data_IF_980314392638
#
_entry.id   IF_980314392638
#
_cell.length_a   1.000
_cell.length_b   1.000
_cell.length_c   1.000
_cell.angle_alpha   90.00
_cell.angle_beta   90.00
_cell.angle_gamma   90.00
#
_symmetry.space_group_name_H-M   'P 1'
#
loop_
_entity.id
_entity.type
_entity.pdbx_description
1 polymer ?
#
# COMPACT_ATOMS: atom_id res chain seq x y z
N UNK A 1 22.79 -3.80 -63.83
CA UNK A 1 24.26 -2.95 -63.16
C UNK A 1 23.26 -3.33 -61.57
N UNK A 2 24.15 -3.48 -60.98
CA UNK A 2 26.05 -4.04 -60.46
C UNK A 2 25.70 -4.83 -59.40
N UNK A 3 26.97 -5.77 -59.32
CA UNK A 3 27.45 -6.60 -58.63
C UNK A 3 28.28 -5.90 -57.22
N UNK A 4 27.90 -6.16 -55.83
CA UNK A 4 28.95 -6.54 -54.96
C UNK A 4 28.77 -7.15 -53.83
N UNK A 5 29.86 -8.60 -53.81
CA UNK A 5 29.70 -9.07 -52.13
C UNK A 5 30.76 -8.45 -51.46
N UNK A 6 30.83 -8.78 -50.16
CA UNK A 6 31.96 -8.26 -49.32
C UNK A 6 32.05 -9.23 -47.91
N UNK A 7 32.56 -9.99 -47.96
CA UNK A 7 32.74 -11.46 -46.99
C UNK A 7 34.52 -10.59 -46.28
N UNK A 8 34.47 -10.19 -44.56
CA UNK A 8 35.53 -10.28 -44.18
C UNK A 8 35.65 -11.22 -42.72
N UNK A 9 36.64 -12.02 -42.39
CA UNK A 9 37.18 -12.91 -41.60
C UNK A 9 37.79 -12.14 -40.43
N UNK A 10 37.18 -12.43 -38.94
CA UNK A 10 37.67 -13.12 -38.23
C UNK A 10 38.56 -12.07 -37.36
N UNK A 11 38.67 -11.66 -36.12
CA UNK A 11 39.44 -12.12 -35.07
C UNK A 11 38.85 -12.29 -33.53
N UNK A 12 39.25 -13.92 -32.84
CA UNK A 12 38.74 -14.00 -31.65
C UNK A 12 39.79 -12.90 -30.74
N UNK A 13 38.74 -12.84 -29.06
CA UNK A 13 39.68 -12.65 -28.21
C UNK A 13 38.84 -13.31 -27.31
N UNK A 14 39.40 -13.88 -26.12
CA UNK A 14 39.38 -14.77 -25.32
C UNK A 14 38.55 -14.20 -23.99
N UNK A 15 38.11 -14.88 -22.79
CA UNK A 15 37.92 -14.46 -21.72
C UNK A 15 36.69 -13.22 -21.23
N UNK A 16 35.83 -13.41 -20.56
CA UNK A 16 35.06 -14.21 -19.29
C UNK A 16 34.00 -14.20 -18.82
N UNK A 17 33.38 -15.41 -19.08
CA UNK A 17 32.08 -15.70 -18.41
C UNK A 17 31.59 -15.24 -17.07
N UNK A 18 31.43 -14.35 -16.58
CA UNK A 18 30.49 -14.13 -15.15
C UNK A 18 29.37 -14.69 -15.13
N UNK A 19 29.40 -16.01 -14.60
CA UNK A 19 28.13 -16.78 -14.22
C UNK A 19 27.38 -16.10 -13.40
N UNK A 20 26.37 -14.99 -13.22
CA UNK A 20 26.10 -14.46 -12.02
C UNK A 20 25.16 -15.41 -11.44
N UNK A 21 25.64 -16.09 -10.03
CA UNK A 21 25.07 -16.75 -9.35
C UNK A 21 23.94 -16.20 -8.59
N UNK A 22 22.50 -16.68 -8.73
CA UNK A 22 21.65 -16.45 -8.33
C UNK A 22 21.16 -17.06 -7.39
N UNK A 23 21.56 -16.68 -5.92
CA UNK A 23 21.73 -16.90 -4.74
C UNK A 23 20.36 -17.24 -4.18
N UNK A 24 19.37 -18.26 -4.37
CA UNK A 24 17.82 -18.50 -3.98
C UNK A 24 18.15 -18.75 -2.35
N UNK A 25 18.16 -17.74 -1.75
CA UNK A 25 17.84 -17.60 -0.15
C UNK A 25 16.65 -18.24 0.25
N UNK A 26 16.35 -19.33 0.22
CA UNK A 26 15.21 -19.69 0.87
C UNK A 26 14.98 -19.60 2.32
N UNK A 27 14.53 -18.59 2.67
CA UNK A 27 14.27 -18.06 4.36
C UNK A 27 13.31 -18.52 4.47
N UNK A 28 12.80 -19.79 5.12
CA UNK A 28 12.00 -20.86 5.90
C UNK A 28 11.59 -19.88 6.92
N UNK A 29 11.52 -18.29 7.17
CA UNK A 29 10.74 -17.31 8.37
C UNK A 29 9.79 -18.59 9.24
N UNK A 30 10.50 -19.08 10.29
CA UNK A 30 9.35 -19.86 11.51
C UNK A 30 8.84 -18.59 11.61
N UNK A 31 7.65 -17.94 11.29
CA UNK A 31 7.04 -16.75 11.80
C UNK A 31 6.28 -16.79 13.47
N UNK A 32 6.66 -16.20 14.44
CA UNK A 32 7.03 -16.33 15.93
C UNK A 32 4.88 -15.83 16.12
N UNK A 33 3.95 -16.67 16.57
CA UNK A 33 2.82 -16.14 16.40
C UNK A 33 2.77 -15.11 17.31
N UNK A 34 3.63 -14.18 17.88
CA UNK A 34 3.54 -12.96 18.78
C UNK A 34 4.11 -12.37 17.21
N UNK A 35 3.86 -12.28 15.77
CA UNK A 35 4.25 -11.23 14.80
C UNK A 35 3.01 -10.61 14.98
N UNK A 36 2.73 -9.66 15.45
CA UNK A 36 2.13 -8.88 15.62
C UNK A 36 1.08 -8.75 14.30
N UNK A 37 0.02 -9.60 13.97
CA UNK A 37 -0.25 -9.72 12.85
C UNK A 37 -1.45 -7.78 12.45
N UNK A 38 -0.74 -7.90 10.94
CA UNK A 38 -0.67 -6.52 10.76
C UNK A 38 -1.91 -6.58 9.55
N UNK A 39 -3.06 -5.54 9.09
CA UNK A 39 -2.88 -5.71 7.65
C UNK A 39 -3.13 -4.10 6.89
N UNK A 40 -3.20 -3.97 5.87
CA UNK A 40 -2.85 -2.78 5.05
C UNK A 40 -3.53 -2.89 3.87
N UNK A 41 -4.70 -1.22 3.63
CA UNK A 41 -4.96 -1.63 2.48
C UNK A 41 -5.28 -0.27 1.67
N UNK A 42 -4.33 -0.51 0.99
CA UNK A 42 -4.29 1.11 -0.19
C UNK A 42 -5.46 1.27 -0.56
N UNK A 43 -6.29 2.51 -0.41
CA UNK A 43 -7.86 2.93 -1.40
C UNK A 43 -7.58 3.76 -1.82
N UNK A 44 -6.52 4.97 -2.12
CA UNK A 44 -6.37 5.63 -3.25
C UNK A 44 -4.63 6.32 -3.15
N UNK A 45 -3.91 6.71 -4.08
CA UNK A 45 -2.54 6.71 -4.14
C UNK A 45 -1.32 6.44 -4.11
N UNK A 46 -1.56 5.02 -4.90
CA UNK A 46 -0.35 4.14 -5.38
C UNK A 46 -0.62 4.22 -7.22
N UNK A 47 0.66 4.00 -7.35
CA UNK A 47 1.24 3.57 -9.08
C UNK A 47 -0.16 2.63 -9.66
N UNK A 48 -0.72 1.81 -8.84
CA UNK A 48 -1.66 1.15 -9.39
C UNK A 48 -3.23 1.47 -9.48
N UNK A 49 -3.67 2.58 -8.97
CA UNK A 49 -4.80 2.88 -9.39
C UNK A 49 -6.11 2.81 -8.52
N UNK A 50 -7.66 2.65 -8.70
CA UNK A 50 -8.90 3.24 -8.14
C UNK A 50 -9.39 2.45 -6.96
N UNK A 51 -8.88 1.18 -6.99
CA UNK A 51 -9.83 -0.14 -6.25
C UNK A 51 -8.64 -0.59 -5.45
N UNK A 52 -9.52 -0.67 -4.18
CA UNK A 52 -8.60 -1.15 -3.00
C UNK A 52 -7.90 -2.07 -2.89
N UNK A 53 -6.98 -2.39 -2.53
CA UNK A 53 -6.07 -3.59 -2.35
C UNK A 53 -5.09 -3.85 -1.37
N UNK A 54 -5.23 -5.05 -1.27
CA UNK A 54 -3.82 -5.14 0.14
C UNK A 54 -2.35 -5.05 -0.24
N UNK A 55 -1.71 -4.35 0.72
CA UNK A 55 -0.63 -4.48 0.46
C UNK A 55 0.33 -4.98 2.03
N UNK A 56 1.42 -5.68 1.61
CA UNK A 56 2.38 -6.17 2.69
C UNK A 56 2.27 -4.80 3.89
N UNK A 57 2.13 -5.69 5.12
CA UNK A 57 2.53 -4.46 5.90
C UNK A 57 3.75 -4.78 6.54
N UNK A 58 5.01 -4.82 5.92
CA UNK A 58 6.70 -4.71 6.28
C UNK A 58 7.04 -4.11 5.21
N UNK A 59 6.36 -3.64 3.74
CA UNK A 59 6.81 -2.89 2.95
C UNK A 59 6.71 -1.47 3.01
N UNK A 60 7.47 -0.64 2.65
CA UNK A 60 7.19 1.30 2.47
C UNK A 60 5.98 1.64 1.95
N UNK A 61 5.00 2.01 2.30
CA UNK A 61 3.96 2.61 1.54
C UNK A 61 3.79 4.07 1.32
N UNK A 62 4.43 4.71 2.46
CA UNK A 62 4.53 6.02 2.41
C UNK A 62 5.46 6.63 1.68
N UNK A 63 5.62 7.80 0.45
CA UNK A 63 6.86 8.11 0.15
C UNK A 63 7.25 9.40 1.33
N UNK A 64 8.65 9.90 0.92
CA UNK A 64 9.27 10.39 2.21
C UNK A 64 8.86 12.10 2.10
N UNK A 65 8.14 12.28 0.93
CA UNK A 65 7.80 13.51 1.02
C UNK A 65 6.14 13.96 1.23
N UNK A 66 5.46 12.91 1.86
CA UNK A 66 4.01 12.77 1.97
C UNK A 66 3.90 13.76 2.82
N UNK A 67 3.14 15.04 3.06
CA UNK A 67 2.39 15.51 3.68
C UNK A 67 2.06 15.52 5.03
N UNK A 68 1.67 14.18 5.13
CA UNK A 68 1.08 13.54 6.42
C UNK A 68 2.32 13.44 7.44
N UNK A 69 3.45 12.99 6.90
CA UNK A 69 4.56 12.31 7.37
C UNK A 69 5.35 13.74 7.84
N UNK A 70 5.29 14.99 6.32
CA UNK A 70 5.98 15.84 7.31
C UNK A 70 5.26 17.45 7.31
N UNK A 71 3.96 17.23 7.41
CA UNK A 71 3.48 18.28 8.30
C UNK A 71 2.38 17.78 8.76
N UNK A 72 1.87 16.87 8.92
CA UNK A 72 0.56 16.55 9.64
C UNK A 72 -0.90 16.53 8.68
N UNK A 73 -0.44 17.13 7.68
CA UNK A 73 -1.67 17.45 6.23
C UNK A 73 -2.47 16.14 6.01
N UNK A 74 -3.22 15.94 6.65
CA UNK A 74 -4.32 14.71 6.28
C UNK A 74 -5.24 14.35 7.84
N UNK A 75 -6.05 13.92 7.88
CA UNK A 75 -7.11 13.36 8.52
C UNK A 75 -7.80 11.56 8.72
N UNK A 76 -7.78 11.13 10.00
CA UNK A 76 -7.57 9.92 10.50
C UNK A 76 -8.95 9.97 11.26
N UNK A 77 -9.87 8.18 10.83
CA UNK A 77 -10.66 7.72 12.07
C UNK A 77 -9.90 6.31 12.80
N UNK A 78 -10.41 5.87 14.00
CA UNK A 78 -10.13 4.34 14.39
C UNK A 78 -11.45 4.10 14.74
N UNK A 79 -11.51 2.97 14.36
CA UNK A 79 -12.89 2.13 14.52
C UNK A 79 -12.55 0.81 14.78
N UNK A 80 -13.60 -0.01 16.08
CA UNK A 80 -13.30 -0.83 16.63
C UNK A 80 -13.86 -2.01 15.12
N UNK A 81 -13.10 -3.28 15.04
CA UNK A 81 -13.53 -4.85 14.29
C UNK A 81 -13.72 -5.91 15.33
N UNK A 82 -14.60 -6.62 15.58
CA UNK A 82 -15.08 -6.99 16.39
C UNK A 82 -15.59 -8.47 15.53
N UNK A 83 -15.24 -10.00 16.09
CA UNK A 83 -15.69 -10.75 15.26
C UNK A 83 -16.22 -10.48 13.61
N UNK A 84 -14.90 -10.17 13.12
CA UNK A 84 -14.45 -9.66 11.38
C UNK A 84 -15.61 -8.65 11.23
N UNK A 85 -16.09 -7.75 11.79
CA UNK A 85 -17.66 -6.85 11.85
C UNK A 85 -16.88 -5.23 12.28
N UNK A 86 -16.96 -4.54 11.11
CA UNK A 86 -16.30 -2.59 11.82
C UNK A 86 -17.61 -2.18 12.49
N UNK A 87 -17.32 -1.34 13.17
CA UNK A 87 -18.59 -1.32 14.13
C UNK A 87 -18.59 0.42 13.38
N UNK A 88 -19.87 0.88 13.53
CA UNK A 88 -20.11 1.96 13.14
C UNK A 88 -19.86 2.47 12.15
N UNK A 89 -19.20 1.76 11.14
CA UNK A 89 -18.51 2.56 9.77
C UNK A 89 -18.91 3.81 9.27
N UNK A 90 -20.30 3.72 8.66
CA UNK A 90 -20.87 5.32 8.47
C UNK A 90 -20.59 6.48 9.53
N UNK A 91 -20.87 6.07 10.26
CA UNK A 91 -20.97 7.68 11.21
C UNK A 91 -18.96 7.90 11.02
N UNK A 92 -18.61 6.52 11.32
CA UNK A 92 -16.65 6.94 11.17
C UNK A 92 -16.68 7.88 9.62
N UNK A 93 -16.93 7.66 8.33
CA UNK A 93 -17.03 7.56 7.40
C UNK A 93 -17.53 9.11 7.39
N UNK A 94 -19.33 9.57 7.85
CA UNK A 94 -19.96 10.91 7.69
C UNK A 94 -18.30 11.62 8.60
N UNK A 95 -17.95 11.62 9.86
CA UNK A 95 -16.73 12.39 10.33
C UNK A 95 -15.44 12.20 9.86
N UNK A 96 -14.75 11.47 8.99
CA UNK A 96 -13.28 11.29 7.82
C UNK A 96 -14.10 12.33 6.67
N UNK A 97 -15.26 12.63 6.34
CA UNK A 97 -15.43 13.38 5.40
C UNK A 97 -15.64 14.82 5.77
N UNK A 98 -16.35 15.09 6.64
CA UNK A 98 -16.42 16.30 7.12
C UNK A 98 -14.65 16.89 7.51
N UNK A 99 -14.38 16.12 8.20
CA UNK A 99 -12.53 16.23 8.38
C UNK A 99 -11.80 16.78 7.33
N UNK A 100 -11.72 16.14 6.17
CA UNK A 100 -11.34 16.21 4.75
C UNK A 100 -11.78 17.28 3.95
N UNK A 101 -13.19 18.02 4.46
CA UNK A 101 -13.67 19.07 3.58
C UNK A 101 -12.87 20.06 4.75
N UNK A 102 -13.06 20.00 5.91
CA UNK A 102 -12.42 20.85 6.52
C UNK A 102 -10.90 21.27 6.13
N UNK A 103 -10.24 20.39 5.29
CA UNK A 103 -8.54 20.34 4.88
C UNK A 103 -8.76 20.65 3.87
N UNK A 104 -9.73 21.13 2.60
CA UNK A 104 -9.86 20.72 1.09
C UNK A 104 -9.45 20.00 0.81
N UNK A 105 -9.49 18.72 1.23
CA UNK A 105 -9.29 17.15 0.59
C UNK A 105 -10.45 16.61 -0.03
N UNK A 106 -10.02 16.04 -1.18
CA UNK A 106 -11.57 15.22 -1.93
C UNK A 106 -11.52 14.04 -1.36
N UNK A 107 -10.35 13.12 -1.11
CA UNK A 107 -10.65 11.96 -1.09
C UNK A 107 -11.27 10.63 -1.66
N UNK A 108 -11.04 9.52 -1.37
CA UNK A 108 -11.67 8.26 -2.26
C UNK A 108 -12.99 8.68 -2.27
N UNK A 109 -14.43 8.36 -2.84
CA UNK A 109 -15.50 8.12 -2.83
C UNK A 109 -15.74 7.11 -1.94
N UNK A 110 -17.01 7.26 -1.03
CA UNK A 110 -17.81 6.89 0.12
C UNK A 110 -17.95 5.21 -0.41
N UNK A 111 -18.03 4.83 -1.81
CA UNK A 111 -18.01 3.73 -2.03
C UNK A 111 -16.35 2.89 -1.81
N UNK A 112 -15.78 3.43 -2.11
CA UNK A 112 -14.30 3.08 -2.07
C UNK A 112 -13.75 2.79 -0.93
N UNK A 113 -13.95 4.14 0.40
CA UNK A 113 -13.70 3.22 1.75
C UNK A 113 -14.53 2.17 1.88
N UNK A 114 -15.73 2.23 1.78
CA UNK A 114 -16.67 0.84 2.11
C UNK A 114 -15.48 -0.44 1.12
N UNK A 115 -15.84 -0.50 0.02
CA UNK A 115 -15.22 -1.76 -0.17
C UNK A 115 -13.27 -1.97 -0.01
N UNK A 116 -12.79 -0.64 1.08
CA UNK A 116 -11.80 -0.89 1.81
C UNK A 116 -11.70 -1.14 3.09
N UNK A 117 -12.87 -0.81 3.95
CA UNK A 117 -13.14 -1.36 4.84
C UNK A 117 -13.51 -3.13 4.79
N UNK A 118 -14.43 -3.41 3.63
CA UNK A 118 -14.66 -4.81 3.92
C UNK A 118 -13.74 -5.95 3.60
N UNK A 119 -12.73 -5.00 2.65
CA UNK A 119 -11.28 -5.59 2.65
C UNK A 119 -10.55 -5.49 3.37
N UNK A 120 -10.48 -4.93 4.54
CA UNK A 120 -9.89 -5.10 5.42
C UNK A 120 -10.00 -5.72 6.47
N UNK A 121 -11.59 -6.10 7.18
CA UNK A 121 -12.03 -6.73 8.06
C UNK A 121 -12.07 -7.87 7.65
N UNK A 122 -12.00 -8.28 6.25
CA UNK A 122 -12.11 -9.82 5.53
C UNK A 122 -10.71 -10.25 6.03
N UNK A 123 -9.60 -9.96 5.61
CA UNK A 123 -8.09 -10.16 5.74
C UNK A 123 -7.86 -10.13 7.23
N UNK A 124 -8.84 -9.12 8.14
CA UNK A 124 -8.43 -9.07 9.82
C UNK A 124 -9.19 -10.74 10.54
N UNK A 125 -10.11 -10.77 9.54
CA UNK A 125 -10.95 -11.95 10.32
C UNK A 125 -11.62 -11.56 11.70
N UNK A 126 -11.84 -12.68 12.08
CA UNK A 126 -12.81 -12.93 13.60
C UNK A 126 -12.15 -13.36 14.86
N UNK A 127 -11.05 -13.56 14.75
CA UNK A 127 -10.17 -14.42 16.08
C UNK A 127 -10.20 -13.20 17.12
N UNK A 128 -9.26 -12.10 16.45
CA UNK A 128 -9.47 -11.20 17.76
C UNK A 128 -10.05 -9.66 17.46
N UNK A 129 -10.22 -9.15 18.60
CA UNK A 129 -10.12 -7.14 18.02
C UNK A 129 -8.93 -6.73 17.79
N UNK A 130 -9.46 -6.07 16.62
CA UNK A 130 -8.95 -4.90 15.62
C UNK A 130 -9.17 -3.54 16.20
N UNK A 131 -8.08 -3.01 15.74
CA UNK A 131 -7.74 -1.09 15.63
C UNK A 131 -7.72 -0.54 14.36
N UNK A 132 -9.05 -0.57 13.56
CA UNK A 132 -8.65 -0.66 12.45
C UNK A 132 -8.94 1.15 12.05
N UNK A 133 -7.82 1.71 11.27
CA UNK A 133 -7.85 3.37 11.04
C UNK A 133 -7.92 3.84 9.73
N UNK A 134 -8.68 4.59 9.59
CA UNK A 134 -8.69 5.40 8.15
C UNK A 134 -7.39 6.30 8.28
N UNK A 135 -7.20 6.46 7.08
CA UNK A 135 -5.86 7.99 6.99
C UNK A 135 -6.26 8.17 5.26
N UNK A 136 -5.94 9.44 5.68
CA UNK A 136 -5.96 10.06 4.42
C UNK A 136 -5.28 11.74 4.75
N UNK A 137 -4.64 11.90 3.31
CA UNK A 137 -3.22 12.59 3.56
C UNK A 137 -3.16 13.77 2.01
N UNK A 138 -2.81 14.54 2.38
CA UNK A 138 -2.60 15.96 1.01
C UNK A 138 -1.69 15.09 -0.44
N UNK A 139 -1.19 14.14 0.36
CA UNK A 139 -0.05 13.64 -0.55
C UNK A 139 1.53 14.15 -0.49
N UNK A 140 1.74 13.47 -1.98
CA UNK A 140 3.60 14.21 -1.92
C UNK A 140 3.50 15.91 -1.88
N UNK A 141 4.39 16.38 -1.11
CA UNK A 141 4.74 17.72 -1.10
C UNK A 141 4.42 18.15 -2.71
N UNK A 142 5.86 17.59 -3.49
CA UNK A 142 5.79 17.87 -5.06
C UNK A 142 4.58 17.80 -6.02
N UNK A 143 3.23 17.87 -5.42
CA UNK A 143 2.05 17.26 -5.76
C UNK A 143 1.82 15.62 -6.25
N UNK A 144 0.91 15.73 -6.83
CA UNK A 144 0.03 14.26 -6.95
C UNK A 144 -1.45 13.59 -6.52
N UNK A 145 -1.58 12.34 -6.41
CA UNK A 145 -2.63 12.13 -5.97
C UNK A 145 -2.53 12.46 -4.23
N UNK A 146 -3.85 12.64 -3.98
CA UNK A 146 -4.03 12.20 -2.57
C UNK A 146 -3.91 10.57 -1.90
N UNK A 147 -3.14 10.53 -0.95
CA UNK A 147 -2.59 9.51 0.04
C UNK A 147 -3.75 8.97 0.64
N UNK A 148 -4.54 7.57 0.58
CA UNK A 148 -5.29 7.01 1.73
C UNK A 148 -5.33 5.62 1.67
N UNK A 149 -5.22 5.16 3.07
CA UNK A 149 -4.96 3.64 2.97
C UNK A 149 -6.10 3.45 4.74
N UNK A 150 -5.66 2.11 4.48
CA UNK A 150 -6.30 1.54 5.82
C UNK A 150 -5.43 0.85 6.63
N UNK A 151 -5.12 0.26 8.25
CA UNK A 151 -4.32 -0.47 8.76
C UNK A 151 -5.35 -0.77 9.78
N UNK A 152 -5.45 -2.60 9.91
CA UNK A 152 -5.71 -2.88 11.37
C UNK A 152 -4.18 -3.64 11.91
N UNK A 153 -5.05 -3.18 13.37
CA UNK A 153 -3.62 -4.12 14.34
C UNK A 153 -4.27 -4.79 15.63
N UNK A 154 -3.91 -5.50 16.53
CA UNK A 154 -4.79 -6.16 17.70
C UNK A 154 -4.53 -4.50 18.47
N UNK A 155 -6.00 -4.56 19.37
CA UNK A 155 -6.10 -4.13 20.35
C UNK A 155 -5.25 -4.27 21.32
N UNK A 156 -4.48 -3.36 22.30
CA UNK A 156 -3.58 -3.08 23.10
C UNK A 156 -3.99 -3.47 24.31
#
# INVERSE_FOLDING_TARGET
MGTSTGKGKGKSTDATATTATTRTSNSTATTNPSDKRRVVVVVAGGPEGARPRVHPADEPLLLADDLAAVRGDGCFETLLVTGGTVAKPERHLARLGRSAAALDLTGPTPEQWRAGIDLAAREWGGAEEGMLRLVLSRGPERGGAETAYITVAPVA
#
